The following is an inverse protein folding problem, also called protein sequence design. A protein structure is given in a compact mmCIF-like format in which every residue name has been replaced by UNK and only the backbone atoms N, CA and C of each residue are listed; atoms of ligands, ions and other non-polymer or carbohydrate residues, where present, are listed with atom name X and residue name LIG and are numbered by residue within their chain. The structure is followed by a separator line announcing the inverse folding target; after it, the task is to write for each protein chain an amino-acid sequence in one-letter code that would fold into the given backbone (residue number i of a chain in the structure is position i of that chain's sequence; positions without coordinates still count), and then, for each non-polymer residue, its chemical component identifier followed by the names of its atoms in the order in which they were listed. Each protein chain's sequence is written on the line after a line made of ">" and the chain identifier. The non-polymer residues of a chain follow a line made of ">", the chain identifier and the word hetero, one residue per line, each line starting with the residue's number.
data_IF_110563090046
#
_entry.id   IF_110563090046
#
_cell.length_a   1.000
_cell.length_b   1.000
_cell.length_c   1.000
_cell.angle_alpha   90.00
_cell.angle_beta   90.00
_cell.angle_gamma   90.00
#
_symmetry.space_group_name_H-M   'P 1'
#
loop_
_entity.id
_entity.type
_entity.pdbx_description
1 polymer ?
#
# COMPACT_ATOMS: atom_id res chain seq x y z
N UNK A 1 -61.58 29.69 -2.17
CA UNK A 1 -60.05 28.99 -2.81
C UNK A 1 -59.42 29.96 -2.03
N UNK A 2 -58.82 30.15 -0.78
CA UNK A 2 -57.67 31.33 -0.28
C UNK A 2 -56.54 31.25 -0.99
N UNK A 3 -56.09 32.41 -1.99
CA UNK A 3 -54.86 32.95 -2.46
C UNK A 3 -53.85 32.86 -0.98
N UNK A 4 -52.80 31.74 -0.73
CA UNK A 4 -51.61 32.22 -0.41
C UNK A 4 -50.85 33.36 -0.76
N UNK A 5 -50.88 34.03 -0.13
CA UNK A 5 -49.73 35.25 -0.31
C UNK A 5 -48.39 34.79 -0.80
N UNK A 6 -47.81 35.69 -1.75
CA UNK A 6 -46.27 35.53 -2.13
C UNK A 6 -45.54 35.20 -0.52
N UNK A 7 -45.28 35.95 0.47
CA UNK A 7 -44.74 36.10 1.54
C UNK A 7 -45.05 34.86 2.11
N UNK A 8 -46.26 34.14 2.29
CA UNK A 8 -46.09 32.73 3.23
C UNK A 8 -45.52 31.64 2.14
N UNK A 9 -45.31 31.57 0.58
CA UNK A 9 -44.80 30.65 -0.16
C UNK A 9 -42.94 31.25 -0.15
N UNK A 10 -42.73 32.29 0.55
CA UNK A 10 -41.32 32.44 0.28
C UNK A 10 -40.91 32.08 1.88
N UNK A 11 -42.09 32.44 2.62
CA UNK A 11 -41.25 32.18 4.32
C UNK A 11 -41.10 30.76 4.42
N UNK A 12 -42.49 29.71 3.76
CA UNK A 12 -42.36 28.34 3.27
C UNK A 12 -41.11 28.08 2.87
N UNK A 13 -40.42 28.40 1.86
CA UNK A 13 -39.78 27.76 0.93
C UNK A 13 -38.38 27.61 2.10
N UNK A 14 -38.16 29.49 2.58
CA UNK A 14 -36.87 29.74 3.20
C UNK A 14 -36.55 28.70 4.52
N UNK A 15 -37.67 28.38 5.16
CA UNK A 15 -37.84 27.06 6.56
C UNK A 15 -37.30 25.68 5.99
N UNK A 16 -37.73 25.82 4.87
CA UNK A 16 -37.64 24.14 4.00
C UNK A 16 -36.04 24.18 3.84
N UNK A 17 -35.28 25.26 3.16
CA UNK A 17 -34.06 25.11 2.81
C UNK A 17 -33.40 25.21 4.23
N UNK A 18 -33.71 26.10 4.93
CA UNK A 18 -32.57 25.93 6.51
C UNK A 18 -33.04 24.59 6.98
N UNK A 19 -34.15 23.72 7.16
CA UNK A 19 -34.44 22.58 7.47
C UNK A 19 -33.32 21.62 6.49
N UNK A 20 -33.24 22.10 5.06
CA UNK A 20 -32.74 20.51 4.93
C UNK A 20 -31.32 21.29 4.35
N UNK A 21 -30.96 22.75 5.15
CA UNK A 21 -29.27 22.82 5.44
C UNK A 21 -28.71 22.15 6.37
N UNK A 22 -29.49 22.97 7.56
CA UNK A 22 -29.86 22.34 9.51
C UNK A 22 -28.97 20.43 9.30
N UNK A 23 -30.17 19.31 8.03
CA UNK A 23 -30.01 18.32 7.99
C UNK A 23 -28.49 17.87 7.61
N UNK A 24 -28.19 18.72 6.10
CA UNK A 24 -27.25 18.25 5.69
C UNK A 24 -25.91 18.62 7.03
N UNK A 25 -25.65 19.86 7.47
CA UNK A 25 -24.45 19.84 8.37
C UNK A 25 -24.62 18.63 9.27
N UNK A 26 -25.85 18.28 9.91
CA UNK A 26 -25.79 17.11 10.89
C UNK A 26 -25.47 15.91 10.52
N UNK A 27 -25.98 15.81 9.25
CA UNK A 27 -25.19 14.15 8.09
C UNK A 27 -24.05 14.32 7.89
N UNK A 28 -23.20 15.39 7.47
CA UNK A 28 -22.12 15.43 7.43
C UNK A 28 -20.83 15.63 8.55
N UNK A 29 -21.26 16.27 9.96
CA UNK A 29 -20.70 16.52 11.02
C UNK A 29 -21.30 14.79 11.30
N UNK A 30 -22.03 14.00 11.83
CA UNK A 30 -21.73 12.26 11.82
C UNK A 30 -21.06 11.34 11.12
N UNK A 31 -20.92 12.09 9.64
CA UNK A 31 -19.95 11.03 8.92
C UNK A 31 -18.49 11.32 9.28
N UNK A 32 -18.15 12.72 9.45
CA UNK A 32 -16.59 13.30 9.87
C UNK A 32 -16.39 12.43 11.41
N UNK A 33 -17.41 12.56 12.28
CA UNK A 33 -17.64 11.91 13.68
C UNK A 33 -16.93 10.46 13.42
N UNK A 34 -17.68 9.64 12.50
CA UNK A 34 -18.30 8.61 12.69
C UNK A 34 -16.85 7.69 11.95
N UNK A 35 -15.79 8.59 11.43
CA UNK A 35 -14.62 8.10 10.86
C UNK A 35 -14.35 7.57 9.20
N UNK A 36 -13.51 7.24 8.34
CA UNK A 36 -13.85 7.21 7.72
C UNK A 36 -14.50 5.50 7.16
N UNK A 37 -15.17 5.52 6.61
CA UNK A 37 -15.61 3.94 6.37
C UNK A 37 -14.65 2.73 5.78
N UNK A 38 -14.84 1.79 6.65
CA UNK A 38 -13.91 0.57 6.55
C UNK A 38 -14.83 0.14 5.32
N UNK A 39 -13.14 0.37 4.02
CA UNK A 39 -13.89 -0.03 3.00
C UNK A 39 -14.44 -1.82 3.28
N UNK A 40 -15.07 -2.37 2.39
CA UNK A 40 -15.84 -3.58 2.55
C UNK A 40 -15.37 -4.14 1.33
N UNK A 41 -14.03 -4.82 1.57
CA UNK A 41 -12.95 -5.04 0.46
C UNK A 41 -12.05 -5.51 1.12
N UNK A 42 -11.07 -6.48 -0.12
CA UNK A 42 -9.31 -6.73 0.69
C UNK A 42 -8.86 -4.96 0.58
N UNK A 43 -8.09 -5.74 1.26
CA UNK A 43 -6.92 -4.04 1.10
C UNK A 43 -6.44 -3.68 -0.63
N UNK A 44 -6.23 -2.93 -0.45
CA UNK A 44 -5.93 -1.90 -1.85
C UNK A 44 -4.87 -1.06 -1.40
N UNK A 45 -4.33 -0.72 -2.66
CA UNK A 45 -3.22 0.49 -2.73
C UNK A 45 -3.10 0.98 -4.25
N UNK A 46 -3.64 2.23 -3.92
CA UNK A 46 -3.59 3.08 -5.69
C UNK A 46 -2.31 2.52 -6.07
N UNK A 47 -2.28 2.24 -7.53
CA UNK A 47 -1.20 1.99 -8.56
C UNK A 47 -1.07 2.52 -9.55
N UNK A 48 -2.41 3.13 -10.31
CA UNK A 48 -2.65 4.10 -11.15
C UNK A 48 -1.33 4.47 -12.19
N UNK A 49 -0.72 5.80 -10.93
CA UNK A 49 0.02 6.16 -11.05
C UNK A 49 1.79 5.43 -11.63
N UNK A 50 1.24 4.33 -10.87
CA UNK A 50 2.95 3.51 -11.18
C UNK A 50 2.83 3.19 -13.11
N UNK A 51 4.07 4.06 -13.62
CA UNK A 51 4.25 3.72 -14.51
C UNK A 51 5.00 2.67 -14.72
N UNK A 52 5.26 2.24 -16.28
CA UNK A 52 6.83 1.32 -16.66
C UNK A 52 7.66 1.69 -16.63
N UNK A 53 8.36 0.33 -15.74
CA UNK A 53 9.67 1.38 -15.05
C UNK A 53 9.84 1.65 -14.12
N UNK A 54 8.76 1.75 -13.10
CA UNK A 54 8.76 2.39 -11.74
C UNK A 54 8.31 1.36 -10.98
N UNK A 55 8.70 2.03 -9.79
CA UNK A 55 8.61 1.61 -8.29
C UNK A 55 8.05 2.53 -7.25
N UNK A 56 7.30 1.77 -6.55
CA UNK A 56 7.12 2.33 -5.22
C UNK A 56 6.61 1.93 -3.72
N UNK A 57 6.93 2.37 -2.99
CA UNK A 57 6.65 1.84 -1.42
C UNK A 57 5.34 1.59 -1.05
N UNK A 58 5.15 1.22 -0.21
CA UNK A 58 3.61 1.24 0.52
C UNK A 58 3.79 0.68 1.58
N UNK A 59 2.79 0.59 2.55
CA UNK A 59 2.24 -0.26 3.46
C UNK A 59 1.71 -1.32 3.66
N UNK A 60 2.37 -2.42 4.05
CA UNK A 60 1.42 -3.68 4.25
C UNK A 60 0.26 -3.39 4.64
N UNK A 61 -0.92 -4.36 4.77
CA UNK A 61 -2.61 -4.47 4.99
C UNK A 61 -2.35 -4.32 7.00
N UNK A 62 -2.99 -3.92 7.54
CA UNK A 62 -3.45 -4.05 9.41
C UNK A 62 -4.28 -5.21 8.87
N UNK A 63 -4.44 -5.93 8.43
CA UNK A 63 -5.13 -7.13 8.23
C UNK A 63 -4.61 -8.53 8.46
N UNK A 64 -4.37 -9.39 9.34
CA UNK A 64 -3.20 -10.62 9.60
C UNK A 64 -3.92 -11.59 8.21
N UNK A 65 -4.54 -11.77 7.96
CA UNK A 65 -5.27 -12.79 6.84
C UNK A 65 -4.28 -12.15 5.04
N UNK A 66 -3.97 -11.39 5.58
CA UNK A 66 -3.12 -10.88 4.51
C UNK A 66 -1.74 -10.41 4.46
N UNK A 67 -1.15 -11.01 5.68
CA UNK A 67 0.48 -11.13 5.56
C UNK A 67 0.59 -12.39 5.82
N UNK A 68 2.08 -12.14 5.33
CA UNK A 68 2.73 -13.94 4.97
C UNK A 68 2.23 -14.66 6.31
N UNK A 69 2.06 -15.78 6.18
CA UNK A 69 1.93 -16.79 7.44
C UNK A 69 3.00 -17.05 8.70
N UNK A 70 2.24 -17.31 9.70
CA UNK A 70 2.77 -16.43 11.33
C UNK A 70 3.14 -15.41 11.36
N UNK A 71 3.02 -14.57 10.78
CA UNK A 71 2.85 -12.81 11.10
C UNK A 71 1.86 -12.76 11.95
N UNK A 72 1.41 -11.28 12.54
CA UNK A 72 0.20 -10.81 13.58
C UNK A 72 0.16 -9.06 12.81
N UNK A 73 -0.43 -8.36 13.08
CA UNK A 73 -0.63 -7.17 12.79
C UNK A 73 0.04 -6.55 13.49
N UNK A 74 0.48 -6.65 14.93
CA UNK A 74 1.92 -6.14 15.41
C UNK A 74 3.25 -6.32 14.50
N UNK A 75 3.15 -7.25 13.88
CA UNK A 75 4.67 -7.11 13.14
C UNK A 75 4.33 -6.82 11.87
N UNK A 76 3.10 -6.74 11.02
CA UNK A 76 3.07 -5.41 9.94
C UNK A 76 4.12 -4.50 9.96
N UNK A 77 4.17 -3.44 11.08
CA UNK A 77 5.02 -2.99 11.43
C UNK A 77 6.51 -2.81 10.76
N UNK A 78 7.02 -4.10 10.63
CA UNK A 78 8.23 -4.71 10.51
C UNK A 78 8.58 -4.69 9.16
N UNK A 79 7.32 -4.63 8.26
CA UNK A 79 7.55 -4.71 6.71
C UNK A 79 7.39 -3.73 5.86
N UNK A 80 7.35 -3.54 4.43
CA UNK A 80 7.21 -2.63 3.86
C UNK A 80 7.22 -3.45 2.40
N UNK A 81 6.23 -2.81 1.94
CA UNK A 81 6.04 -3.70 0.86
C UNK A 81 6.19 -2.66 -0.93
N UNK A 82 7.36 -3.71 -0.97
CA UNK A 82 7.81 -3.06 -2.64
C UNK A 82 7.21 -3.43 -3.95
N UNK A 83 5.97 -2.54 -4.36
CA UNK A 83 5.22 -2.57 -5.59
C UNK A 83 6.27 -2.04 -7.01
N UNK A 84 6.41 -2.73 -8.01
CA UNK A 84 6.62 -2.34 -9.08
C UNK A 84 6.54 -2.78 -10.53
N UNK A 85 6.06 -1.53 -11.44
CA UNK A 85 5.58 -2.00 -12.97
C UNK A 85 6.92 -2.79 -13.31
N UNK A 86 6.91 -3.79 -14.26
CA UNK A 86 7.90 -4.05 -15.08
C UNK A 86 7.77 -3.26 -16.56
N UNK A 87 9.00 -2.91 -17.72
CA UNK A 87 8.94 -2.23 -19.11
C UNK A 87 7.57 -3.20 -19.34
N UNK A 88 7.28 -4.28 -19.33
CA UNK A 88 6.48 -5.46 -20.06
C UNK A 88 5.08 -4.77 -19.33
N UNK A 89 5.02 -3.98 -18.71
CA UNK A 89 3.98 -2.97 -17.91
C UNK A 89 2.72 -4.58 -16.42
N UNK A 90 3.66 -5.22 -16.61
CA UNK A 90 3.31 -6.56 -15.43
C UNK A 90 3.53 -5.65 -14.17
N UNK A 91 2.55 -5.77 -13.11
CA UNK A 91 3.05 -5.27 -11.73
C UNK A 91 3.15 -6.52 -11.15
N UNK A 92 4.54 -6.27 -10.11
CA UNK A 92 4.80 -7.09 -9.09
C UNK A 92 4.93 -6.81 -8.07
N UNK A 93 4.70 -7.31 -6.84
CA UNK A 93 4.68 -6.98 -4.97
C UNK A 93 5.72 -7.81 -4.23
N UNK A 94 6.35 -7.45 -3.86
CA UNK A 94 7.34 -8.20 -2.63
C UNK A 94 7.04 -7.81 -1.27
N UNK A 95 7.28 -8.38 -0.07
CA UNK A 95 7.51 -7.94 1.06
C UNK A 95 9.23 -8.07 1.45
N UNK A 96 9.41 -6.66 1.97
CA UNK A 96 11.00 -6.48 2.35
C UNK A 96 11.07 -6.01 4.33
N UNK A 97 12.08 -6.86 4.78
CA UNK A 97 11.98 -6.23 6.34
C UNK A 97 12.17 -4.84 6.42
N UNK A 98 11.55 -4.18 7.69
CA UNK A 98 11.88 -2.94 8.03
C UNK A 98 12.02 -2.96 9.41
N UNK A 99 13.75 -2.55 9.69
CA UNK A 99 13.93 -2.19 11.41
C UNK A 99 14.08 -0.77 11.13
N UNK A 100 13.69 -0.56 12.44
CA UNK A 100 13.98 0.99 13.26
C UNK A 100 13.36 2.24 12.10
N UNK A 101 12.19 1.85 11.45
CA UNK A 101 11.95 2.35 9.93
C UNK A 101 12.49 2.86 8.97
N UNK A 102 13.21 2.14 8.80
CA UNK A 102 13.94 1.88 7.29
C UNK A 102 13.99 0.47 6.89
N UNK A 103 13.59 -0.17 5.01
CA UNK A 103 13.97 -0.74 4.60
C UNK A 103 14.98 -1.22 4.30
N UNK A 104 15.19 -2.63 4.82
CA UNK A 104 16.28 -3.44 4.99
C UNK A 104 16.16 -4.78 3.66
N UNK A 105 17.03 -5.15 3.64
CA UNK A 105 17.19 -6.76 2.60
C UNK A 105 16.67 -7.85 3.72
N UNK A 106 16.01 -9.00 3.42
CA UNK A 106 15.74 -10.24 4.00
C UNK A 106 17.47 -10.65 4.05
N UNK A 107 17.68 -11.16 5.43
CA UNK A 107 18.83 -12.15 5.54
C UNK A 107 18.29 -13.70 5.53
N UNK A 108 16.96 -13.68 4.81
CA UNK A 108 16.72 -15.78 5.26
C UNK A 108 15.94 -15.22 4.63
N UNK A 109 14.97 -15.94 4.36
CA UNK A 109 13.85 -16.91 3.38
C UNK A 109 12.33 -16.16 4.47
N UNK A 110 12.62 -15.81 5.05
CA UNK A 110 11.51 -15.60 6.12
C UNK A 110 11.36 -13.81 6.02
N UNK A 111 10.14 -12.64 5.48
CA UNK A 111 10.20 -11.91 5.37
C UNK A 111 10.07 -10.84 6.99
N UNK A 112 9.79 -11.65 8.08
CA UNK A 112 9.82 -11.03 9.47
C UNK A 112 10.88 -11.62 9.81
N UNK A 113 12.51 -11.77 9.50
CA UNK A 113 14.04 -11.95 9.59
C UNK A 113 14.45 -11.12 10.13
N UNK A 114 15.55 -11.13 10.54
CA UNK A 114 16.65 -9.94 10.37
C UNK A 114 16.99 -9.48 9.50
N UNK A 115 16.93 -7.59 8.99
CA UNK A 115 17.06 -6.99 7.80
C UNK A 115 18.65 -6.94 7.79
N UNK A 116 19.05 -7.29 6.90
CA UNK A 116 20.50 -6.35 6.55
C UNK A 116 20.10 -5.16 6.26
N UNK A 117 21.22 -4.28 6.99
CA UNK A 117 21.02 -2.79 6.74
C UNK A 117 21.60 -2.08 5.28
N UNK A 118 20.68 -1.75 5.09
CA UNK A 118 20.36 -0.89 3.60
C UNK A 118 19.59 0.40 3.49
N UNK A 119 19.84 1.33 3.50
CA UNK A 119 19.47 2.63 3.02
C UNK A 119 18.66 2.87 2.09
N UNK A 120 19.45 2.61 0.94
CA UNK A 120 18.77 2.68 -0.25
C UNK A 120 18.95 1.34 -1.27
N UNK A 121 17.83 0.41 -0.58
CA UNK A 121 17.62 -0.95 -1.37
C UNK A 121 16.11 -0.09 -2.65
N UNK A 122 16.60 -0.68 -3.70
CA UNK A 122 15.10 -0.05 -5.09
C UNK A 122 15.70 -0.69 -6.13
N UNK A 123 14.82 -0.89 -6.93
CA UNK A 123 14.89 -1.35 -8.77
C UNK A 123 15.47 -0.81 -9.24
N UNK A 124 16.88 -1.20 -10.24
CA UNK A 124 17.23 -0.83 -11.41
C UNK A 124 16.84 -1.63 -12.38
N UNK A 125 15.64 -0.27 -13.15
CA UNK A 125 15.30 -1.64 -14.27
C UNK A 125 16.02 -1.12 -15.62
N UNK A 126 17.11 -0.82 -15.79
CA UNK A 126 17.89 -0.89 -16.84
C UNK A 126 18.70 -2.04 -17.04
N UNK A 127 19.55 -2.79 -14.89
CA UNK A 127 19.70 -3.53 -14.98
C UNK A 127 19.00 -4.95 -15.06
N UNK A 128 17.54 -4.83 -14.91
CA UNK A 128 17.06 -5.37 -14.58
C UNK A 128 17.12 -6.73 -12.84
N UNK A 129 17.28 -5.65 -11.99
CA UNK A 129 17.78 -6.19 -10.37
C UNK A 129 17.11 -5.16 -9.38
N UNK A 130 17.02 -5.76 -8.56
CA UNK A 130 16.67 -4.89 -7.49
C UNK A 130 17.86 -5.27 -6.30
N UNK A 131 18.53 -4.85 -5.95
CA UNK A 131 19.39 -4.71 -5.05
C UNK A 131 19.72 -3.11 -4.03
N UNK A 132 20.95 -3.30 -3.05
CA UNK A 132 21.03 -2.12 -2.37
C UNK A 132 21.91 -1.40 -3.27
N UNK A 133 22.20 -0.22 -3.31
CA UNK A 133 22.80 1.05 -3.94
C UNK A 133 23.44 1.73 -3.12
N UNK A 134 23.42 1.86 -1.97
CA UNK A 134 24.57 2.08 -1.04
C UNK A 134 25.81 1.93 -1.16
N UNK A 135 26.51 3.56 -1.80
CA UNK A 135 28.22 3.28 -1.92
C UNK A 135 28.62 3.61 -0.21
N UNK A 136 28.34 3.62 0.46
CA UNK A 136 29.10 3.91 2.01
C UNK A 136 29.53 2.76 2.63
N UNK A 137 30.62 3.14 2.83
CA UNK A 137 31.36 1.81 3.55
C UNK A 137 30.66 1.39 5.10
N UNK A 138 30.75 0.15 5.12
CA UNK A 138 29.94 -0.97 5.94
C UNK A 138 28.88 -1.75 5.58
N UNK A 139 28.48 -1.16 3.97
CA UNK A 139 27.21 -2.14 3.44
C UNK A 139 27.95 -2.91 2.42
N UNK A 140 29.30 -3.49 2.42
CA UNK A 140 29.68 -4.37 1.17
C UNK A 140 28.76 -5.88 1.31
N UNK A 141 28.43 -6.07 2.71
CA UNK A 141 27.67 -7.41 2.51
C UNK A 141 26.49 -7.09 1.44
N UNK A 142 25.58 -6.05 2.42
CA UNK A 142 23.84 -5.49 1.76
C UNK A 142 24.23 -5.96 -0.17
N UNK A 143 25.67 -5.33 -0.18
CA UNK A 143 26.12 -5.29 -2.08
C UNK A 143 25.82 -6.67 -2.62
N UNK A 144 26.12 -7.57 -1.90
CA UNK A 144 26.42 -8.98 -2.42
C UNK A 144 24.92 -9.68 -3.05
N UNK A 145 23.83 -8.87 -2.61
CA UNK A 145 22.44 -9.32 -2.55
C UNK A 145 21.79 -8.54 -3.46
N UNK A 146 21.55 -9.82 -4.34
CA UNK A 146 20.77 -8.90 -6.00
C UNK A 146 19.62 -10.17 -6.18
N UNK A 147 18.77 -9.45 -6.70
CA UNK A 147 17.54 -10.25 -7.14
C UNK A 147 17.13 -9.64 -8.27
N UNK A 148 16.51 -10.41 -9.42
CA UNK A 148 15.77 -10.09 -10.63
C UNK A 148 14.36 -9.39 -10.20
N UNK A 149 13.91 -8.57 -11.45
CA UNK A 149 12.57 -7.79 -11.31
C UNK A 149 11.50 -9.14 -10.67
N UNK A 150 11.38 -9.97 -10.84
CA UNK A 150 10.37 -10.92 -10.29
C UNK A 150 10.69 -11.69 -9.08
N UNK A 151 11.79 -11.32 -8.17
CA UNK A 151 12.05 -11.53 -6.80
C UNK A 151 12.87 -12.80 -7.06
N UNK A 152 13.36 -13.46 -7.73
CA UNK A 152 14.42 -14.78 -8.01
C UNK A 152 15.89 -14.04 -7.53
N UNK A 153 16.74 -14.93 -6.94
CA UNK A 153 17.77 -14.61 -6.47
C UNK A 153 18.79 -14.44 -7.46
N UNK A 154 19.79 -13.67 -7.93
CA UNK A 154 20.76 -13.77 -8.80
C UNK A 154 22.20 -13.72 -8.25
N UNK A 155 22.27 -13.55 -6.92
CA UNK A 155 23.36 -14.25 -6.77
C UNK A 155 23.54 -15.48 -5.17
N UNK A 156 24.27 -16.46 -5.49
CA UNK A 156 24.02 -17.28 -4.43
C UNK A 156 24.27 -16.79 -3.45
N UNK A 157 23.17 -17.90 -2.26
CA UNK A 157 23.51 -17.73 -0.90
C UNK A 157 22.58 -16.49 -0.59
N UNK A 158 21.86 -16.01 -1.48
CA UNK A 158 20.66 -14.86 -1.80
C UNK A 158 19.06 -15.63 -1.19
N UNK A 159 18.59 -15.23 -0.66
CA UNK A 159 17.18 -16.05 -0.08
C UNK A 159 16.08 -15.21 -1.39
N UNK A 160 15.09 -15.71 -1.94
CA UNK A 160 14.10 -15.19 -2.85
C UNK A 160 13.11 -14.20 -2.23
N UNK A 161 12.52 -13.14 -2.98
CA UNK A 161 11.97 -12.32 -2.15
C UNK A 161 10.64 -12.85 -2.06
N UNK A 162 9.95 -12.88 -0.79
CA UNK A 162 8.45 -12.76 -0.72
C UNK A 162 7.44 -12.59 -1.36
N UNK A 163 6.93 -13.43 -2.45
CA UNK A 163 5.82 -12.36 -3.52
C UNK A 163 4.71 -12.18 -2.49
N UNK A 164 3.76 -11.03 -2.88
CA UNK A 164 2.74 -11.37 -2.51
C UNK A 164 1.85 -11.23 -3.16
N UNK A 165 1.12 -11.87 -2.53
CA UNK A 165 -0.63 -12.31 -3.41
C UNK A 165 -1.35 -11.43 -3.32
N UNK A 166 -2.05 -11.01 -5.33
CA UNK A 166 -2.75 -9.98 -5.60
C UNK A 166 -3.19 -10.16 -6.92
N UNK A 167 -3.81 -8.70 -7.85
CA UNK A 167 -3.52 -8.11 -8.91
C UNK A 167 -4.08 -6.94 -8.87
N UNK A 168 -3.83 -6.62 -9.87
CA UNK A 168 -4.26 -5.31 -10.43
C UNK A 168 -5.99 -5.02 -10.85
N UNK A 169 -6.79 -4.34 -10.19
CA UNK A 169 -8.07 -3.83 -10.54
C UNK A 169 -8.45 -2.77 -10.71
N UNK A 170 -8.81 -1.91 -11.75
CA UNK A 170 -9.42 -0.50 -11.72
C UNK A 170 -8.18 0.43 -11.25
N UNK A 171 -6.55 0.22 -11.17
CA UNK A 171 -5.37 1.36 -11.05
C UNK A 171 -4.89 1.13 -9.74
N UNK A 172 -5.75 -0.28 -9.05
CA UNK A 172 -5.62 -0.77 -7.49
C UNK A 172 -4.76 -1.84 -7.46
N UNK A 173 -3.59 -1.68 -6.69
CA UNK A 173 -3.20 -3.36 -6.36
C UNK A 173 -4.15 -3.68 -5.26
N UNK A 174 -4.90 -5.06 -5.64
CA UNK A 174 -5.82 -5.89 -4.52
C UNK A 174 -5.10 -7.21 -4.21
N UNK A 175 -5.20 -7.32 -2.83
CA UNK A 175 -4.50 -8.08 -2.05
C UNK A 175 -5.38 -9.16 -2.33
N UNK A 176 -4.52 -10.67 -2.85
CA UNK A 176 -5.44 -12.06 -2.56
C UNK A 176 -5.35 -12.21 -1.22
N UNK A 177 -6.38 -12.96 -0.86
CA UNK A 177 -6.38 -13.94 0.48
C UNK A 177 -5.41 -15.33 -0.01
N UNK A 178 -4.32 -15.57 0.95
CA UNK A 178 -3.21 -16.61 0.99
C UNK A 178 -4.30 -17.73 0.33
N UNK A 179 -3.97 -18.62 -0.01
CA UNK A 179 -5.22 -20.03 -0.41
C UNK A 179 -3.98 -20.66 1.00
N UNK A 180 -4.83 -21.40 1.81
CA UNK A 180 -4.45 -22.16 3.00
C UNK A 180 -4.36 -23.36 2.79
#
# INVERSE_FOLDING_TARGET
>A
MPRLSERAILVFALRALLAVAVLAAVVLSWRYAAGPATPQGPPSVRVLKLLPGTFMWADPPDDARYLPPGLGVPDAARLKLLLLRTEDGVLRAFYLPRQQGQVGLPAGTSPHGPAIPCRDVAPDFRRGDIACRQSAPGFEFALRHRWALDGQPLTAGTPPLVAVPGHEVDGDWVWAMPAR
#
